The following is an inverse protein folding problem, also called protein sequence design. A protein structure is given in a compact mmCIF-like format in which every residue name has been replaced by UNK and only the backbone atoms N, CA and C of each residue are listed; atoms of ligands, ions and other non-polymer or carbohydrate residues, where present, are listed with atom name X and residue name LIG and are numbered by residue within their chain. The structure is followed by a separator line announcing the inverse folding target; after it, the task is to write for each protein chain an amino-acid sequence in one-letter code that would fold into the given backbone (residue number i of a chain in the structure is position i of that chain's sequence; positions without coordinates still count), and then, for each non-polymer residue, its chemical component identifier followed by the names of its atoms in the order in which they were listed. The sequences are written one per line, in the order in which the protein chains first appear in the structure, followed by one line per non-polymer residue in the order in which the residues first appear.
data_IF_751488529789
#
_entry.id   IF_751488529789
#
_cell.length_a   1.000
_cell.length_b   1.000
_cell.length_c   1.000
_cell.angle_alpha   90.00
_cell.angle_beta   90.00
_cell.angle_gamma   90.00
#
_symmetry.space_group_name_H-M   'P 1'
#
loop_
_entity.id
_entity.type
_entity.pdbx_description
1 polymer ?
#
# COMPACT_ATOMS: atom_id res chain seq x y z
N UNK A 1 41.71 15.24 -45.65
CA UNK A 1 41.36 14.15 -44.79
C UNK A 1 39.83 14.57 -45.20
N UNK A 2 38.94 14.86 -46.43
CA UNK A 2 38.10 13.55 -47.09
C UNK A 2 36.70 13.42 -46.80
N UNK A 3 35.32 13.91 -46.85
CA UNK A 3 34.55 13.64 -47.72
C UNK A 3 33.64 12.56 -46.89
N UNK A 4 32.44 12.37 -46.71
CA UNK A 4 31.18 12.96 -47.93
C UNK A 4 29.84 12.50 -47.40
N UNK A 5 28.68 13.70 -46.99
CA UNK A 5 28.19 13.87 -47.82
C UNK A 5 26.40 12.75 -48.43
N UNK A 6 25.44 13.10 -47.87
CA UNK A 6 24.03 13.22 -48.33
C UNK A 6 23.69 11.41 -48.56
N UNK A 7 22.53 11.16 -48.70
CA UNK A 7 21.81 10.67 -48.81
C UNK A 7 20.10 10.61 -48.96
N UNK A 8 19.68 11.28 -49.37
CA UNK A 8 17.92 11.39 -49.11
C UNK A 8 17.05 10.47 -50.30
N UNK A 9 16.04 9.85 -49.91
CA UNK A 9 15.22 9.75 -51.18
C UNK A 9 14.73 8.19 -50.38
N UNK A 10 13.12 8.67 -49.83
CA UNK A 10 12.00 9.03 -50.59
C UNK A 10 11.60 8.09 -51.11
N UNK A 11 9.72 7.71 -51.01
CA UNK A 11 9.09 6.53 -51.20
C UNK A 11 8.96 5.17 -50.69
N UNK A 12 7.77 4.89 -50.18
CA UNK A 12 6.76 4.91 -50.72
C UNK A 12 5.11 5.06 -49.75
N UNK A 13 3.70 5.60 -50.41
CA UNK A 13 2.47 5.46 -49.40
C UNK A 13 2.17 4.26 -49.66
N UNK A 14 1.21 3.81 -48.90
CA UNK A 14 0.03 2.87 -48.90
C UNK A 14 -1.07 3.35 -47.64
N UNK A 15 -2.01 4.37 -48.67
CA UNK A 15 -3.36 4.61 -47.97
C UNK A 15 -4.12 3.55 -48.33
N UNK A 16 -4.33 2.80 -46.71
CA UNK A 16 -5.41 1.87 -46.77
C UNK A 16 -6.75 2.60 -46.23
N UNK A 17 -7.10 2.94 -47.04
CA UNK A 17 -8.70 3.30 -46.18
C UNK A 17 -9.50 2.13 -46.08
N UNK A 18 -9.83 1.86 -44.58
CA UNK A 18 -10.58 0.92 -44.00
C UNK A 18 -11.88 1.59 -43.34
N UNK A 19 -12.82 2.26 -44.19
CA UNK A 19 -14.12 2.23 -43.63
C UNK A 19 -14.54 0.77 -42.96
N UNK A 20 -14.49 0.46 -42.09
CA UNK A 20 -15.19 -0.38 -41.84
C UNK A 20 -16.25 0.04 -40.36
N UNK A 21 -17.51 0.66 -40.63
CA UNK A 21 -18.22 0.78 -39.41
C UNK A 21 -18.52 -0.89 -38.90
N UNK A 22 -17.76 -1.67 -37.79
CA UNK A 22 -18.37 -2.11 -37.20
C UNK A 22 -18.80 -1.84 -35.07
N UNK A 23 -19.94 -1.59 -35.51
CA UNK A 23 -20.53 -1.32 -33.67
C UNK A 23 -20.27 -2.35 -32.85
N UNK A 24 -20.37 -2.19 -31.64
CA UNK A 24 -20.23 -3.16 -30.50
C UNK A 24 -19.55 -4.10 -30.37
N UNK A 25 -17.91 -3.95 -29.82
CA UNK A 25 -17.64 -4.65 -29.16
C UNK A 25 -17.56 -4.00 -27.39
N UNK A 26 -17.79 -3.93 -26.51
CA UNK A 26 -17.95 -3.95 -25.62
C UNK A 26 -16.34 -4.80 -25.18
N UNK A 27 -15.34 -4.13 -24.58
CA UNK A 27 -14.23 -4.65 -24.25
C UNK A 27 -15.00 -5.27 -22.50
N UNK A 28 -15.52 -6.39 -22.74
CA UNK A 28 -15.57 -7.58 -21.07
C UNK A 28 -14.47 -7.84 -21.10
N UNK A 29 -13.47 -6.91 -20.78
CA UNK A 29 -12.29 -7.25 -19.96
C UNK A 29 -12.75 -7.26 -18.87
N UNK A 30 -13.09 -8.65 -18.34
CA UNK A 30 -13.30 -9.68 -17.04
C UNK A 30 -12.14 -8.43 -16.32
N UNK A 31 -12.93 -7.83 -15.19
CA UNK A 31 -12.10 -6.99 -14.24
C UNK A 31 -11.20 -8.49 -13.15
N UNK A 32 -9.96 -8.10 -13.43
CA UNK A 32 -8.84 -9.09 -12.13
C UNK A 32 -9.23 -8.94 -11.10
N UNK A 33 -9.72 -10.35 -9.92
CA UNK A 33 -10.24 -10.13 -9.35
C UNK A 33 -10.33 -9.50 -8.12
N UNK A 34 -10.84 -8.65 -7.52
CA UNK A 34 -10.63 -7.32 -6.59
C UNK A 34 -9.49 -7.81 -5.68
N UNK A 35 -8.12 -8.02 -6.16
CA UNK A 35 -7.25 -8.01 -4.92
C UNK A 35 -7.58 -6.70 -3.81
N UNK A 36 -7.93 -7.31 -2.47
CA UNK A 36 -8.04 -6.57 -1.17
C UNK A 36 -7.14 -5.60 -1.10
N UNK A 37 -7.86 -4.16 -1.42
CA UNK A 37 -7.15 -3.00 -1.09
C UNK A 37 -5.94 -3.44 0.25
N UNK A 38 -4.91 -2.81 0.28
CA UNK A 38 -3.91 -3.04 1.15
C UNK A 38 -4.85 -1.97 2.31
N UNK A 39 -5.60 -1.11 2.15
CA UNK A 39 -6.57 -0.77 3.18
C UNK A 39 -7.64 -1.48 3.54
N UNK A 40 -8.71 -2.63 3.14
CA UNK A 40 -9.25 -3.40 3.31
C UNK A 40 -8.51 -4.52 4.43
N UNK A 41 -7.64 -4.42 4.47
CA UNK A 41 -6.62 -4.85 5.05
C UNK A 41 -6.75 -4.59 6.76
N UNK A 42 -5.96 -2.90 6.81
CA UNK A 42 -5.79 -2.58 8.05
C UNK A 42 -6.72 -2.04 9.29
N UNK A 43 -7.95 -1.74 7.99
CA UNK A 43 -9.11 -1.29 8.60
C UNK A 43 -9.56 -1.97 9.53
N UNK A 44 -10.21 -1.37 11.25
CA UNK A 44 -10.67 -2.07 12.06
C UNK A 44 -9.75 -2.29 13.51
N UNK A 45 -10.15 -3.10 14.27
CA UNK A 45 -9.45 -3.55 15.51
C UNK A 45 -8.50 -4.81 15.19
N UNK A 46 -7.25 -4.64 15.90
CA UNK A 46 -6.05 -5.54 15.63
C UNK A 46 -5.64 -5.30 16.83
N UNK A 47 -5.00 -6.88 17.52
CA UNK A 47 -4.48 -7.17 18.51
C UNK A 47 -3.23 -6.79 18.86
N UNK A 48 -2.54 -5.62 18.76
CA UNK A 48 -0.97 -5.41 19.35
C UNK A 48 -0.46 -6.61 20.45
N UNK A 49 1.00 -7.34 19.81
CA UNK A 49 1.54 -8.12 20.60
C UNK A 49 2.73 -8.22 20.75
N UNK A 50 3.63 -8.20 21.86
CA UNK A 50 5.35 -8.10 21.45
C UNK A 50 5.84 -9.06 23.14
N UNK A 51 6.82 -9.60 22.96
CA UNK A 51 7.27 -10.68 23.69
C UNK A 51 7.73 -9.49 24.89
N UNK A 52 6.99 -10.78 26.32
CA UNK A 52 6.97 -10.14 27.55
C UNK A 52 6.80 -9.04 28.07
N UNK A 53 5.07 -8.71 27.35
CA UNK A 53 4.75 -7.07 27.51
C UNK A 53 3.11 -7.84 27.36
N UNK A 54 2.28 -6.85 28.16
CA UNK A 54 0.74 -7.13 27.66
C UNK A 54 0.36 -6.94 26.34
N UNK A 55 -0.53 -7.38 25.74
CA UNK A 55 -1.11 -7.01 24.37
C UNK A 55 -2.11 -6.34 24.69
N UNK A 56 -2.58 -5.56 23.74
CA UNK A 56 -3.60 -4.52 23.69
C UNK A 56 -4.53 -4.08 22.26
N UNK A 57 -5.90 -4.05 22.33
CA UNK A 57 -6.30 -3.30 21.08
C UNK A 57 -5.81 -1.75 20.18
N UNK A 58 -5.53 -2.75 18.81
CA UNK A 58 -5.98 -0.95 18.60
C UNK A 58 -6.71 -0.76 16.95
N UNK A 59 -7.19 -0.08 17.40
CA UNK A 59 -8.53 0.84 16.40
C UNK A 59 -8.01 0.92 15.35
N UNK A 60 -7.90 0.82 13.91
CA UNK A 60 -7.70 1.43 12.90
C UNK A 60 -8.99 2.19 12.15
N UNK A 61 -9.06 3.56 11.52
CA UNK A 61 -9.63 3.89 10.60
C UNK A 61 -9.12 4.41 9.49
N UNK A 62 -10.13 3.99 7.94
CA UNK A 62 -9.24 4.38 6.83
C UNK A 62 -9.62 4.90 6.34
N UNK A 63 -10.17 6.39 6.23
CA UNK A 63 -10.42 7.32 5.49
C UNK A 63 -9.86 7.69 3.82
N UNK A 64 -8.76 6.75 3.53
CA UNK A 64 -8.18 6.51 2.30
C UNK A 64 -7.35 5.70 2.26
N UNK A 65 -6.78 5.27 1.05
CA UNK A 65 -5.90 4.38 0.72
C UNK A 65 -4.50 3.73 1.23
N UNK A 66 -4.17 4.73 1.96
CA UNK A 66 -2.55 4.74 2.32
C UNK A 66 -2.08 5.20 3.58
N UNK A 67 -3.23 6.21 4.72
CA UNK A 67 -3.31 6.49 5.61
C UNK A 67 -4.71 6.94 6.59
N UNK A 68 -4.52 7.20 7.66
CA UNK A 68 -5.61 6.99 9.24
C UNK A 68 -5.18 7.09 10.40
N UNK A 69 -6.28 6.93 11.24
CA UNK A 69 -6.24 7.23 12.56
C UNK A 69 -6.11 5.78 13.07
N UNK A 70 -5.52 5.45 14.19
CA UNK A 70 -4.90 4.90 14.94
C UNK A 70 -5.35 5.26 16.59
N UNK A 71 -6.30 4.35 16.90
CA UNK A 71 -6.86 4.95 18.64
C UNK A 71 -6.74 3.23 19.54
N UNK A 72 -5.41 3.32 20.55
CA UNK A 72 -5.20 2.67 21.23
C UNK A 72 -6.02 2.22 22.43
N UNK A 73 -6.14 1.03 23.09
CA UNK A 73 -6.78 0.35 23.92
C UNK A 73 -5.59 1.19 25.41
N UNK A 74 -5.91 1.00 26.64
CA UNK A 74 -5.16 0.66 27.53
C UNK A 74 -4.02 -0.56 27.72
N UNK A 75 -3.30 0.02 28.30
CA UNK A 75 -2.03 -1.29 28.47
C UNK A 75 -1.70 -1.63 27.42
N UNK A 76 -1.20 -0.56 26.11
CA UNK A 76 -0.30 -1.25 25.01
C UNK A 76 1.08 -1.32 25.73
N UNK A 77 1.97 -2.23 24.70
CA UNK A 77 3.02 -2.48 25.10
C UNK A 77 4.38 -1.19 25.06
N UNK A 78 5.27 -1.00 25.08
CA UNK A 78 6.37 0.26 24.69
C UNK A 78 5.30 1.89 24.68
N UNK A 79 5.41 2.23 23.67
CA UNK A 79 4.62 3.58 23.53
C UNK A 79 3.40 3.34 22.70
N UNK A 80 2.92 2.62 22.04
CA UNK A 80 1.98 2.48 21.62
C UNK A 80 0.68 2.82 22.04
N UNK A 81 0.70 2.69 23.19
CA UNK A 81 -0.37 4.27 23.98
C UNK A 81 -1.07 5.51 23.12
N UNK A 82 0.57 5.90 22.68
CA UNK A 82 0.32 7.00 21.74
C UNK A 82 -0.20 6.96 20.86
N UNK A 83 -0.50 5.91 20.10
CA UNK A 83 -0.55 5.92 18.32
C UNK A 83 -1.82 6.66 18.40
N UNK A 84 -1.80 7.60 17.23
CA UNK A 84 -2.35 8.12 16.50
C UNK A 84 -3.13 8.44 15.35
N UNK A 85 -1.71 7.86 14.50
CA UNK A 85 -2.12 7.97 12.95
C UNK A 85 -1.57 6.30 12.68
N UNK A 86 -1.75 5.95 11.32
CA UNK A 86 -1.22 5.16 10.22
C UNK A 86 -0.86 5.33 9.27
N UNK A 87 0.38 5.23 8.54
CA UNK A 87 0.64 5.28 6.73
C UNK A 87 1.31 3.90 6.43
N UNK A 88 0.59 3.70 5.16
CA UNK A 88 1.00 2.90 4.32
C UNK A 88 1.71 3.19 3.25
N UNK A 89 2.91 2.87 3.35
CA UNK A 89 3.51 3.31 2.24
C UNK A 89 4.38 2.13 1.45
N UNK A 90 5.04 1.72 0.32
CA UNK A 90 5.60 0.41 -0.10
C UNK A 90 5.02 -0.94 0.30
N UNK A 91 3.35 -0.96 1.03
CA UNK A 91 3.87 -2.19 1.56
C UNK A 91 4.31 -2.31 3.36
N UNK A 92 4.62 -0.95 3.81
CA UNK A 92 5.10 -1.07 4.89
C UNK A 92 4.04 -0.32 5.69
N UNK A 93 3.31 -0.32 6.57
CA UNK A 93 2.96 -0.15 7.58
C UNK A 93 3.33 0.39 8.97
N UNK A 94 3.45 1.65 9.07
CA UNK A 94 3.80 2.59 10.10
C UNK A 94 2.79 3.39 10.67
N UNK A 95 3.21 3.04 11.95
CA UNK A 95 2.11 3.47 13.17
C UNK A 95 3.19 4.60 14.05
N UNK A 96 2.83 5.87 14.04
CA UNK A 96 3.05 7.18 14.33
C UNK A 96 2.24 7.94 15.64
N UNK A 97 2.79 8.44 16.46
CA UNK A 97 2.40 9.13 17.39
C UNK A 97 1.59 10.85 17.13
N UNK A 98 1.31 11.35 17.82
CA UNK A 98 0.83 12.94 17.43
C UNK A 98 1.65 13.61 16.75
N UNK A 99 3.05 13.67 17.09
CA UNK A 99 4.02 14.45 16.29
C UNK A 99 4.83 14.03 15.13
N UNK A 100 3.94 12.68 14.35
CA UNK A 100 4.58 12.01 13.61
C UNK A 100 5.34 10.74 13.77
N UNK A 101 5.76 11.11 15.08
CA UNK A 101 7.36 10.06 15.23
C UNK A 101 7.17 8.75 15.39
N UNK A 102 7.46 7.88 14.31
CA UNK A 102 7.44 6.44 14.36
C UNK A 102 7.58 5.65 15.95
N UNK A 103 6.27 4.90 15.90
CA UNK A 103 6.07 3.66 16.75
C UNK A 103 6.50 2.62 16.61
N UNK A 104 6.25 2.19 15.48
CA UNK A 104 7.12 1.26 14.74
C UNK A 104 6.31 0.77 13.26
N UNK A 105 7.04 -0.30 12.57
CA UNK A 105 6.36 -1.01 11.19
C UNK A 105 6.73 -2.19 11.03
N UNK A 106 5.49 -2.41 9.75
CA UNK A 106 5.13 -3.15 9.65
C UNK A 106 5.05 -4.02 8.54
N UNK A 107 5.06 -5.15 8.05
CA UNK A 107 4.29 -5.66 6.86
C UNK A 107 3.38 -7.06 7.17
N UNK A 108 2.71 -6.87 5.92
CA UNK A 108 1.49 -7.73 5.74
C UNK A 108 2.33 -9.18 5.91
N UNK A 109 2.27 -10.38 6.10
CA UNK A 109 2.19 -11.53 6.27
C UNK A 109 0.69 -12.47 6.50
N UNK A 110 0.44 -12.99 5.15
CA UNK A 110 -0.70 -13.49 5.17
C UNK A 110 -1.93 -12.91 6.13
N UNK A 111 -2.03 -13.05 6.84
CA UNK A 111 -3.88 -12.31 7.96
C UNK A 111 -3.55 -11.44 8.73
N UNK A 112 -1.99 -11.48 9.06
CA UNK A 112 -1.75 -10.43 10.14
C UNK A 112 -0.14 -9.46 10.21
N UNK A 113 -0.33 -8.72 10.34
CA UNK A 113 0.84 -7.87 10.04
C UNK A 113 2.03 -8.30 11.06
N UNK A 114 3.16 -8.31 11.12
CA UNK A 114 4.36 -9.05 11.48
C UNK A 114 5.45 -7.28 11.65
N UNK A 115 6.41 -6.95 12.51
CA UNK A 115 7.27 -5.62 12.18
C UNK A 115 7.88 -5.58 13.48
N UNK A 116 8.62 -4.76 13.77
CA UNK A 116 9.26 -3.90 14.98
C UNK A 116 8.63 -2.70 15.07
N UNK A 117 8.68 -2.19 16.60
CA UNK A 117 8.79 -1.40 17.28
C UNK A 117 10.47 -0.13 16.91
N UNK A 118 10.29 0.93 17.06
CA UNK A 118 11.35 1.60 17.16
C UNK A 118 12.41 2.00 17.78
N UNK A 119 12.14 0.96 18.92
CA UNK A 119 13.41 0.02 19.72
C UNK A 119 13.83 -1.03 19.30
N UNK A 120 13.28 -1.69 17.96
CA UNK A 120 13.67 -3.16 17.64
C UNK A 120 13.03 -4.43 18.02
N UNK A 121 12.14 -3.77 19.26
CA UNK A 121 11.30 -4.99 19.63
C UNK A 121 10.46 -5.84 18.64
N UNK A 122 9.98 -7.09 18.38
CA UNK A 122 9.52 -7.78 17.08
C UNK A 122 8.09 -7.69 17.70
N UNK A 123 7.06 -7.06 16.66
CA UNK A 123 5.70 -6.87 17.34
C UNK A 123 4.97 -7.84 16.30
N UNK A 124 3.70 -8.44 16.56
CA UNK A 124 2.41 -8.52 15.68
C UNK A 124 1.41 -7.85 15.71
N UNK A 125 0.51 -7.95 15.07
CA UNK A 125 -0.89 -7.41 14.96
C UNK A 125 -1.90 -8.81 14.38
N UNK A 126 -2.53 -8.95 14.51
CA UNK A 126 -3.60 -9.99 14.34
C UNK A 126 -4.83 -9.62 15.12
N UNK A 127 -5.85 -10.24 13.97
CA UNK A 127 -7.44 -10.13 14.77
C UNK A 127 -7.94 -10.88 15.39
#
# INVERSE_FOLDING_TARGET
MARRASGLLVALSIVLASCGGGTSLTSDQPDPPDRPSPTDVIDGRWILAAPNAPSCGLNFTAPSTSAGNATPDGGCPERFYLSRRWRLADGTLTIVDADETPLGTFRVNGDRFEGKSSAGTPLTLSR
#
